data_IF_456166835416
#
_entry.id   IF_456166835416
#
_cell.length_a   1.000
_cell.length_b   1.000
_cell.length_c   1.000
_cell.angle_alpha   90.00
_cell.angle_beta   90.00
_cell.angle_gamma   90.00
#
_symmetry.space_group_name_H-M   'P 1'
#
loop_
_entity.id
_entity.type
_entity.pdbx_description
1 polymer ?
#
# COMPACT_ATOMS: atom_id res chain seq x y z
N UNK A 1 22.26 12.18 -8.11
CA UNK A 1 21.11 12.69 -7.91
C UNK A 1 20.54 11.78 -8.95
N UNK A 2 18.80 11.50 -8.35
CA UNK A 2 17.56 10.83 -9.02
C UNK A 2 16.72 11.00 -9.87
N UNK A 3 16.88 12.49 -10.55
CA UNK A 3 16.15 13.10 -11.66
C UNK A 3 17.28 13.03 -12.71
N UNK A 4 18.61 13.20 -12.95
CA UNK A 4 19.75 12.83 -13.72
C UNK A 4 20.18 11.13 -14.18
N UNK A 5 19.79 10.48 -13.48
CA UNK A 5 19.82 9.50 -13.24
C UNK A 5 18.28 8.45 -14.49
N UNK A 6 17.24 9.21 -13.79
CA UNK A 6 16.14 8.88 -14.53
C UNK A 6 16.10 9.03 -15.79
N UNK A 7 16.75 10.30 -15.85
CA UNK A 7 16.79 10.77 -17.71
C UNK A 7 17.71 10.05 -18.11
N UNK A 8 18.73 9.71 -17.61
CA UNK A 8 20.10 9.41 -18.33
C UNK A 8 19.72 7.41 -18.86
N UNK A 9 18.62 7.22 -17.97
CA UNK A 9 17.98 5.57 -18.51
C UNK A 9 17.02 5.91 -19.13
N UNK A 10 16.46 6.79 -19.40
CA UNK A 10 15.42 6.68 -20.03
C UNK A 10 16.54 7.30 -21.67
N UNK A 11 16.88 7.92 -22.11
CA UNK A 11 17.99 8.52 -22.79
C UNK A 11 18.56 7.09 -23.55
N UNK A 12 18.92 6.07 -22.67
CA UNK A 12 19.88 4.59 -23.31
C UNK A 12 18.93 3.57 -23.27
N UNK A 13 17.83 3.47 -23.21
CA UNK A 13 16.78 2.25 -22.84
C UNK A 13 15.69 2.80 -23.86
N UNK A 14 15.51 3.88 -23.87
CA UNK A 14 14.18 4.17 -25.03
C UNK A 14 13.05 3.58 -24.81
N UNK A 15 12.30 3.72 -23.74
CA UNK A 15 11.25 2.57 -23.35
C UNK A 15 9.80 3.27 -24.63
N UNK A 16 9.10 1.90 -24.75
CA UNK A 16 7.95 2.62 -24.87
C UNK A 16 6.83 2.90 -24.04
N UNK A 17 7.39 2.95 -22.82
CA UNK A 17 6.28 3.07 -21.59
C UNK A 17 7.36 3.08 -20.37
N UNK A 18 6.92 4.19 -19.10
CA UNK A 18 7.21 3.82 -18.21
C UNK A 18 6.22 4.20 -16.77
N UNK A 19 6.70 2.93 -15.92
CA UNK A 19 5.72 2.19 -14.66
C UNK A 19 6.05 2.31 -13.68
N UNK A 20 5.65 3.59 -13.27
CA UNK A 20 5.93 3.96 -11.38
C UNK A 20 5.90 2.81 -10.77
N UNK A 21 6.76 1.94 -9.91
CA UNK A 21 6.59 0.94 -8.90
C UNK A 21 7.11 0.72 -7.74
N UNK A 22 7.61 2.02 -7.56
CA UNK A 22 8.21 2.28 -5.95
C UNK A 22 8.17 3.59 -5.60
N UNK A 23 8.12 4.01 -4.28
CA UNK A 23 7.90 5.50 -4.01
C UNK A 23 9.45 5.62 -3.93
N UNK A 24 9.43 7.30 -3.30
CA UNK A 24 10.72 8.11 -3.81
C UNK A 24 11.62 7.98 -4.80
N UNK A 25 10.66 8.31 -5.89
CA UNK A 25 11.13 8.36 -7.16
C UNK A 25 10.83 10.27 -7.72
N UNK A 26 12.05 10.92 -8.92
CA UNK A 26 11.64 12.14 -8.87
C UNK A 26 10.41 12.04 -9.44
N UNK A 27 9.62 12.60 -9.03
CA UNK A 27 8.06 12.05 -9.83
C UNK A 27 7.67 13.90 -10.60
N UNK A 28 8.73 14.78 -10.42
CA UNK A 28 9.22 15.92 -11.33
C UNK A 28 9.78 15.41 -12.71
N UNK A 29 10.85 14.91 -12.68
CA UNK A 29 10.79 14.30 -13.67
C UNK A 29 10.06 13.35 -15.19
N UNK A 30 9.30 12.70 -14.33
CA UNK A 30 8.01 11.85 -15.18
C UNK A 30 7.12 12.79 -15.51
N UNK A 31 7.12 13.81 -15.01
CA UNK A 31 5.85 15.01 -15.19
C UNK A 31 6.63 15.63 -16.14
N UNK A 32 7.61 15.69 -16.44
CA UNK A 32 8.61 16.36 -17.77
C UNK A 32 8.50 15.51 -18.84
N UNK A 33 8.84 14.17 -18.24
CA UNK A 33 8.81 13.49 -19.73
C UNK A 33 7.61 13.10 -20.26
N UNK A 34 6.30 13.05 -19.70
CA UNK A 34 4.60 13.19 -20.02
C UNK A 34 4.62 13.80 -20.73
N UNK A 35 4.75 15.24 -20.32
CA UNK A 35 4.76 16.37 -21.36
C UNK A 35 5.41 16.57 -22.41
N UNK A 36 6.44 15.65 -22.66
CA UNK A 36 7.05 15.48 -24.07
C UNK A 36 7.13 13.94 -24.42
N UNK A 37 5.42 13.53 -24.33
CA UNK A 37 4.91 12.76 -24.99
C UNK A 37 5.31 11.47 -25.03
N UNK A 38 6.26 11.17 -23.75
CA UNK A 38 6.46 9.66 -22.96
C UNK A 38 5.45 9.24 -22.32
N UNK A 39 4.95 7.68 -22.79
CA UNK A 39 3.90 6.99 -22.03
C UNK A 39 4.26 6.81 -20.39
N UNK A 40 4.24 7.59 -19.77
CA UNK A 40 3.61 7.02 -17.88
C UNK A 40 2.35 6.39 -17.39
N UNK A 41 2.74 5.34 -17.02
CA UNK A 41 1.17 4.65 -16.53
C UNK A 41 1.53 3.71 -15.35
N UNK A 42 0.91 4.00 -14.05
CA UNK A 42 -0.62 5.25 -14.13
C UNK A 42 -0.09 6.41 -14.35
N UNK A 43 -0.09 7.91 -14.25
CA UNK A 43 0.24 9.12 -14.81
C UNK A 43 1.00 9.15 -14.04
N UNK A 44 2.24 10.51 -14.33
CA UNK A 44 3.16 11.38 -13.62
C UNK A 44 2.33 12.02 -12.56
N UNK A 45 0.99 12.67 -13.03
CA UNK A 45 0.21 13.10 -11.65
C UNK A 45 0.09 11.95 -10.69
N UNK A 46 -0.33 11.07 -11.31
CA UNK A 46 -1.08 9.86 -9.96
C UNK A 46 0.40 9.76 -9.19
N UNK A 47 1.38 9.56 -9.60
CA UNK A 47 2.33 8.84 -9.23
C UNK A 47 2.73 10.22 -8.15
N UNK A 48 2.53 11.50 -8.37
CA UNK A 48 3.05 12.84 -7.92
C UNK A 48 2.01 13.34 -6.45
N UNK A 49 1.02 12.90 -7.24
CA UNK A 49 0.08 12.86 -5.94
C UNK A 49 -0.06 11.74 -4.81
N UNK A 50 0.13 10.60 -5.10
CA UNK A 50 -0.26 10.20 -3.94
C UNK A 50 1.38 9.21 -3.10
N UNK A 51 2.25 9.86 -3.54
CA UNK A 51 3.51 10.02 -3.25
C UNK A 51 3.64 11.43 -1.98
N UNK A 52 2.53 12.27 -1.97
CA UNK A 52 2.38 13.40 -1.21
C UNK A 52 1.07 13.17 0.27
N UNK A 53 1.25 13.21 0.70
CA UNK A 53 -0.37 12.78 1.35
C UNK A 53 -0.87 14.19 1.72
N UNK A 54 -0.24 14.94 1.64
CA UNK A 54 -1.07 16.68 1.39
C UNK A 54 -1.79 16.72 -0.08
N UNK A 55 -1.38 16.25 -1.34
CA UNK A 55 -2.25 16.15 -2.55
C UNK A 55 -2.85 15.23 -2.66
N UNK A 56 -3.13 13.82 -1.99
CA UNK A 56 -3.73 12.71 -1.88
C UNK A 56 -5.21 13.23 -1.28
N UNK A 57 -4.84 13.42 0.13
CA UNK A 57 -5.95 13.93 1.36
C UNK A 57 -6.78 15.17 0.38
N UNK A 58 -5.80 16.19 -0.19
CA UNK A 58 -6.79 17.80 -0.46
C UNK A 58 -7.75 17.35 -2.06
N UNK A 59 -6.88 16.38 -2.63
CA UNK A 59 -8.08 15.40 -3.74
C UNK A 59 -9.00 14.86 -3.60
N UNK A 60 -9.23 14.22 -2.39
CA UNK A 60 -9.63 13.17 -1.63
C UNK A 60 -11.02 13.88 -1.00
N UNK A 61 -11.16 14.64 0.12
CA UNK A 61 -11.54 15.60 1.37
C UNK A 61 -12.29 16.32 0.35
N UNK A 62 -11.47 17.55 -0.25
CA UNK A 62 -11.91 19.39 -0.54
C UNK A 62 -12.26 18.74 -2.15
N UNK A 63 -11.60 18.50 -3.00
CA UNK A 63 -11.89 18.12 -4.52
C UNK A 63 -12.90 17.31 -4.66
N UNK A 64 -12.99 15.75 -4.14
CA UNK A 64 -13.65 14.93 -4.66
C UNK A 64 -14.73 14.90 -3.42
N UNK A 65 -14.82 15.38 -2.29
CA UNK A 65 -15.86 15.68 -0.63
C UNK A 65 -15.56 13.80 -0.16
N UNK A 66 -14.80 13.20 -0.73
CA UNK A 66 -15.16 11.78 -0.06
C UNK A 66 -14.85 11.80 1.57
N UNK A 67 -15.41 10.51 1.78
CA UNK A 67 -15.68 10.45 3.64
C UNK A 67 -13.72 9.95 3.84
N UNK A 68 -12.92 11.24 4.54
CA UNK A 68 -11.91 10.86 5.56
C UNK A 68 -11.78 11.44 7.12
N UNK A 69 -10.73 10.57 7.50
CA UNK A 69 -10.48 11.38 8.80
C UNK A 69 -10.55 11.97 8.69
N UNK A 70 -11.01 13.69 10.00
CA UNK A 70 -10.72 14.88 10.12
C UNK A 70 -9.21 15.06 10.11
N UNK A 71 -8.74 16.03 9.38
CA UNK A 71 -7.52 16.26 9.42
C UNK A 71 -6.62 17.63 9.48
N UNK A 72 -5.44 18.19 9.68
CA UNK A 72 -4.65 19.55 9.75
C UNK A 72 -3.27 19.40 8.69
N UNK A 73 -2.85 19.96 8.30
CA UNK A 73 -1.21 20.20 8.40
C UNK A 73 -0.73 20.94 8.80
N UNK A 74 0.57 20.70 9.00
CA UNK A 74 1.64 21.55 10.31
C UNK A 74 3.06 21.90 9.80
N UNK A 75 3.05 22.45 9.44
CA UNK A 75 4.86 23.43 9.05
C UNK A 75 5.73 23.00 10.39
N UNK A 76 5.25 23.89 11.15
CA UNK A 76 5.97 24.43 12.54
C UNK A 76 4.97 23.45 13.76
N UNK A 77 5.92 23.63 14.57
CA UNK A 77 5.58 23.28 15.91
C UNK A 77 4.61 23.73 16.45
N UNK A 78 4.10 25.43 16.36
CA UNK A 78 3.12 26.13 16.64
C UNK A 78 1.86 25.58 16.27
N UNK A 79 1.73 25.12 14.58
CA UNK A 79 0.70 24.72 14.09
C UNK A 79 0.39 23.31 14.50
N UNK A 80 1.21 22.83 14.81
CA UNK A 80 1.07 21.40 15.33
C UNK A 80 0.16 21.34 16.37
N UNK A 81 0.72 22.07 17.36
CA UNK A 81 -0.01 21.82 18.91
C UNK A 81 -1.40 22.48 18.08
N UNK A 82 -1.67 23.75 17.51
CA UNK A 82 -3.24 23.76 17.21
C UNK A 82 -3.98 22.85 16.25
N UNK A 83 -3.32 22.51 15.45
CA UNK A 83 -3.69 21.27 14.86
C UNK A 83 -4.34 19.74 15.60
N UNK A 84 -3.61 19.82 17.03
CA UNK A 84 -3.97 18.52 18.07
C UNK A 84 -5.31 19.10 18.48
N UNK A 85 -5.15 20.82 19.03
CA UNK A 85 -6.13 21.29 19.43
C UNK A 85 -7.41 21.01 18.99
N UNK A 86 -7.31 21.41 17.40
CA UNK A 86 -8.43 21.16 16.10
C UNK A 86 -8.72 20.11 16.12
N UNK A 87 -8.18 18.96 15.74
CA UNK A 87 -8.77 17.20 15.53
C UNK A 87 -8.99 16.90 16.90
N UNK A 88 -8.39 17.68 17.96
CA UNK A 88 -8.75 16.59 19.09
C UNK A 88 -7.86 15.18 19.50
N UNK A 89 -7.73 14.68 20.83
CA UNK A 89 -7.43 12.92 20.94
C UNK A 89 -8.65 12.21 21.20
N UNK A 90 -8.11 10.98 21.08
CA UNK A 90 -6.93 10.66 20.07
C UNK A 90 -6.94 10.98 18.74
N UNK A 91 -5.74 11.19 18.34
CA UNK A 91 -5.21 11.76 16.77
C UNK A 91 -4.06 10.78 16.55
N UNK A 92 -3.63 10.94 15.12
CA UNK A 92 -2.52 10.29 14.47
C UNK A 92 -1.98 11.32 13.83
N UNK A 93 -0.35 11.04 14.18
CA UNK A 93 0.65 12.60 13.11
C UNK A 93 1.33 11.49 12.58
N UNK A 94 1.63 11.56 11.19
CA UNK A 94 2.37 11.13 10.21
C UNK A 94 3.09 12.17 9.44
N UNK A 95 4.26 12.13 9.05
CA UNK A 95 5.20 12.81 8.03
C UNK A 95 4.53 12.51 6.76
N UNK A 96 4.44 14.10 6.03
CA UNK A 96 3.97 14.18 5.03
C UNK A 96 4.64 13.49 4.09
N UNK A 97 5.71 12.87 3.81
CA UNK A 97 6.44 12.30 2.98
C UNK A 97 7.64 11.43 3.75
N UNK A 98 6.23 10.10 4.20
CA UNK A 98 6.92 8.91 4.75
C UNK A 98 6.63 7.59 3.91
N UNK A 99 7.23 6.30 4.20
CA UNK A 99 6.68 5.19 4.32
C UNK A 99 6.58 4.17 4.99
N UNK A 100 5.95 3.37 4.69
CA UNK A 100 5.94 2.04 5.86
C UNK A 100 5.93 2.34 7.36
N UNK A 101 4.96 3.26 7.95
CA UNK A 101 4.66 3.91 8.91
C UNK A 101 5.62 4.79 9.84
N UNK A 102 6.73 4.91 9.03
CA UNK A 102 8.34 5.43 9.72
C UNK A 102 7.56 6.90 9.82
N UNK A 103 7.99 7.35 11.14
CA UNK A 103 7.31 8.65 11.74
C UNK A 103 5.78 8.94 12.30
N UNK A 104 5.51 8.05 11.90
CA UNK A 104 3.64 7.75 12.40
C UNK A 104 3.43 7.64 13.61
N UNK A 105 2.57 7.86 14.59
CA UNK A 105 2.33 7.64 16.27
C UNK A 105 0.78 8.35 16.09
N UNK A 106 0.41 7.18 17.36
CA UNK A 106 -0.85 7.62 17.73
C UNK A 106 -1.36 8.14 18.97
N UNK A 107 -1.31 9.70 18.91
CA UNK A 107 -1.56 9.92 20.45
C UNK A 107 -3.10 9.78 21.40
N UNK A 108 -2.57 9.46 22.34
CA UNK A 108 -3.99 9.19 23.23
C UNK A 108 -3.82 10.40 24.67
N UNK A 109 -2.71 11.12 24.47
CA UNK A 109 -2.72 12.30 25.76
C UNK A 109 -1.86 13.37 25.77
N UNK A 110 -1.77 14.52 26.29
CA UNK A 110 -0.83 15.47 26.19
C UNK A 110 0.88 14.72 26.09
N UNK A 111 0.93 13.83 27.22
CA UNK A 111 2.14 13.32 27.13
C UNK A 111 2.60 12.76 25.96
N UNK A 112 2.31 12.53 24.97
CA UNK A 112 2.59 11.43 23.48
C UNK A 112 2.79 12.36 22.57
N UNK A 113 2.09 14.26 22.45
CA UNK A 113 2.65 15.08 21.94
C UNK A 113 4.33 15.58 21.42
N UNK A 114 4.71 15.92 22.55
CA UNK A 114 6.69 16.01 21.78
C UNK A 114 7.44 14.97 21.27
N UNK A 115 6.91 13.41 22.03
CA UNK A 115 7.58 12.55 21.32
C UNK A 115 7.13 12.32 19.90
N UNK A 116 5.97 12.27 19.92
CA UNK A 116 5.03 12.12 18.71
C UNK A 116 5.86 13.15 17.40
N UNK A 117 6.09 14.16 17.43
CA UNK A 117 6.20 15.50 16.70
C UNK A 117 8.19 15.23 16.57
N UNK A 118 8.64 15.24 17.62
CA UNK A 118 10.25 14.56 17.31
C UNK A 118 10.25 12.74 16.09
N UNK A 119 9.56 12.13 16.47
CA UNK A 119 9.64 11.12 15.59
C UNK A 119 9.00 11.18 14.32
N UNK A 120 7.93 11.82 14.20
CA UNK A 120 7.92 12.65 12.83
C UNK A 120 9.07 13.33 12.11
N UNK A 121 9.95 14.07 12.26
CA UNK A 121 10.70 14.52 11.86
C UNK A 121 11.71 14.18 11.55
N UNK A 122 12.14 12.76 12.18
CA UNK A 122 13.33 11.90 12.58
C UNK A 122 12.79 11.05 11.21
N UNK A 123 11.71 10.50 11.00
CA UNK A 123 10.46 9.88 10.05
C UNK A 123 10.76 10.65 8.26
N UNK A 124 10.62 11.89 8.35
CA UNK A 124 10.49 12.18 7.39
C UNK A 124 11.84 12.28 6.67
N UNK A 125 11.06 12.30 4.87
CA UNK A 125 11.59 12.22 3.16
C UNK A 125 12.17 13.28 3.06
N UNK A 126 13.08 13.96 2.54
CA UNK A 126 13.51 15.56 2.22
C UNK A 126 13.57 16.14 3.36
N UNK A 127 13.26 17.60 2.86
CA UNK A 127 13.51 18.52 3.97
C UNK A 127 11.73 19.18 4.26
N UNK A 128 10.69 18.00 4.63
CA UNK A 128 9.53 18.42 4.77
C UNK A 128 8.90 19.08 5.77
N UNK A 129 9.58 18.78 6.91
CA UNK A 129 9.07 19.42 8.12
C UNK A 129 7.68 18.84 8.62
N UNK A 130 7.13 19.31 7.63
CA UNK A 130 5.67 19.17 7.72
C UNK A 130 4.80 17.58 7.91
N UNK A 131 3.53 17.86 8.57
CA UNK A 131 3.15 16.81 9.16
C UNK A 131 1.83 16.56 8.72
N UNK A 132 0.87 15.87 8.86
CA UNK A 132 -0.54 15.53 9.07
C UNK A 132 -1.29 14.73 10.17
N UNK A 133 -1.88 15.72 11.42
CA UNK A 133 -2.61 15.49 12.31
C UNK A 133 -4.08 14.85 11.43
N UNK A 134 -4.25 13.79 11.85
CA UNK A 134 -5.24 13.10 11.93
C UNK A 134 -6.47 12.25 12.80
N UNK A 135 -7.06 12.71 12.62
CA UNK A 135 -8.25 12.34 13.73
C UNK A 135 -8.48 10.78 13.94
N UNK A 136 -8.23 9.94 15.01
CA UNK A 136 -8.06 8.62 15.12
C UNK A 136 -9.64 7.94 15.11
N UNK A 137 -9.68 7.04 13.73
CA UNK A 137 -10.94 6.70 13.03
C UNK A 137 -11.37 5.31 14.49
N UNK A 138 -12.16 5.28 14.78
CA UNK A 138 -12.40 3.92 15.53
C UNK A 138 -13.23 2.73 14.49
N UNK A 139 -12.28 2.06 13.69
CA UNK A 139 -12.98 1.54 13.11
C UNK A 139 -13.22 0.11 13.22
N UNK A 140 -13.87 -0.86 12.37
CA UNK A 140 -14.14 -2.16 13.04
C UNK A 140 -13.01 -3.21 12.42
N UNK A 141 -12.48 -2.35 10.67
CA UNK A 141 -11.22 -3.40 10.44
C UNK A 141 -11.04 -2.59 9.13
N UNK A 142 -9.99 -3.18 8.36
CA UNK A 142 -9.19 -2.16 7.35
C UNK A 142 -9.23 -3.01 5.94
N UNK A 143 -9.52 -2.48 4.72
CA UNK A 143 -9.53 -3.25 3.57
C UNK A 143 -8.53 -2.25 2.80
N UNK A 144 -8.10 -3.33 2.10
CA UNK A 144 -7.69 -2.86 0.65
C UNK A 144 -8.37 -3.38 -0.33
N UNK A 145 -8.96 -1.95 -1.39
CA UNK A 145 -9.56 -2.83 -2.42
C UNK A 145 -8.83 -2.43 -3.66
N UNK A 146 -8.58 -3.06 -4.68
CA UNK A 146 -7.36 -3.16 -5.68
C UNK A 146 -8.69 -2.74 -6.89
N UNK A 147 -8.62 -1.79 -7.09
CA UNK A 147 -9.51 -1.08 -8.28
C UNK A 147 -8.59 -1.09 -9.60
N UNK A 148 -9.18 -1.82 -10.37
CA UNK A 148 -8.27 -1.71 -11.71
C UNK A 148 -8.92 -0.82 -13.02
N UNK A 149 -7.89 -0.15 -13.60
CA UNK A 149 -8.57 0.94 -14.55
C UNK A 149 -8.16 0.48 -16.23
N UNK A 150 -8.98 0.03 -16.99
CA UNK A 150 -8.44 -0.01 -18.02
C UNK A 150 -9.33 -0.18 -19.46
N UNK A 151 -8.67 -0.31 -20.37
CA UNK A 151 -9.55 -0.15 -22.14
C UNK A 151 -11.13 0.31 -21.89
N UNK A 152 -11.46 -1.42 -20.93
CA UNK A 152 -13.01 -1.55 -20.73
C UNK A 152 -13.86 -0.75 -19.72
N UNK A 153 -12.91 -0.03 -19.10
CA UNK A 153 -13.55 0.77 -17.59
C UNK A 153 -13.08 0.21 -16.50
N UNK A 154 -13.54 0.12 -15.70
CA UNK A 154 -13.18 -0.03 -14.27
C UNK A 154 -13.12 -1.24 -13.35
N UNK A 155 -12.67 -1.95 -13.30
CA UNK A 155 -13.00 -3.15 -12.27
C UNK A 155 -12.56 -3.59 -10.88
N UNK A 156 -12.86 -4.23 -10.16
CA UNK A 156 -12.51 -4.43 -8.67
C UNK A 156 -12.14 -5.64 -8.42
N UNK A 157 -11.06 -6.01 -7.49
CA UNK A 157 -10.97 -7.73 -7.03
C UNK A 157 -12.37 -7.32 -5.75
N UNK A 158 -11.99 -8.58 -5.14
CA UNK A 158 -12.69 -8.85 -3.76
C UNK A 158 -12.51 -7.81 -2.99
N UNK A 159 -12.63 -7.46 -2.27
CA UNK A 159 -12.15 -6.96 -1.03
C UNK A 159 -10.96 -7.40 0.20
N UNK A 160 -9.86 -7.29 0.34
CA UNK A 160 -8.97 -7.58 1.04
C UNK A 160 -8.50 -7.00 2.61
N UNK A 161 -8.85 -7.86 3.43
CA UNK A 161 -8.31 -7.75 4.38
C UNK A 161 -6.97 -7.31 5.31
N UNK A 162 -6.43 -6.93 5.98
CA UNK A 162 -5.29 -7.23 6.06
C UNK A 162 -4.59 -6.56 7.82
N UNK A 163 -3.70 -7.22 8.09
CA UNK A 163 -3.26 -6.92 9.50
C UNK A 163 -1.92 -6.03 9.17
N UNK A 164 -1.36 -5.02 10.13
CA UNK A 164 -0.29 -4.61 9.76
C UNK A 164 0.06 -4.70 11.31
N UNK A 165 1.57 -4.43 11.59
CA UNK A 165 2.62 -4.30 12.91
C UNK A 165 3.13 -3.73 13.12
N UNK A 166 3.21 -2.23 14.23
CA UNK A 166 4.10 -0.75 13.96
C UNK A 166 3.89 -0.67 12.39
N UNK A 167 3.11 -0.53 11.89
CA UNK A 167 2.85 0.13 10.40
C UNK A 167 3.38 -0.39 9.32
N UNK A 168 3.98 -2.07 9.71
CA UNK A 168 4.46 -2.53 8.50
C UNK A 168 3.05 -3.69 8.23
N UNK A 169 3.26 -4.31 6.68
CA UNK A 169 2.09 -5.34 6.70
C UNK A 169 2.59 -6.86 7.05
N UNK A 170 1.73 -7.44 7.74
CA UNK A 170 2.08 -8.48 8.52
C UNK A 170 1.25 -9.99 7.25
N UNK A 171 -0.19 -9.59 7.17
CA UNK A 171 -0.92 -10.35 6.86
C UNK A 171 -2.13 -9.85 5.74
N UNK A 172 -2.72 -10.82 4.95
CA UNK A 172 -3.81 -10.21 4.24
C UNK A 172 -4.58 -11.30 3.60
N UNK A 173 -5.81 -11.48 3.50
CA UNK A 173 -6.73 -12.30 3.11
C UNK A 173 -8.04 -11.93 2.37
N UNK A 174 -8.41 -12.62 1.58
CA UNK A 174 -9.58 -12.06 0.68
C UNK A 174 -10.41 -13.60 0.38
N UNK A 175 -11.47 -12.93 -0.05
CA UNK A 175 -12.23 -12.25 0.69
C UNK A 175 -12.53 -11.46 2.10
N UNK A 176 -12.38 -10.07 2.47
CA UNK A 176 -12.37 -9.78 3.44
C UNK A 176 -14.44 -9.84 3.78
N UNK A 177 -15.17 -10.11 4.11
CA UNK A 177 -16.00 -10.37 4.91
C UNK A 177 -17.06 -8.78 5.17
N UNK A 178 -17.81 -8.17 4.80
CA UNK A 178 -18.36 -6.69 4.62
C UNK A 178 -19.46 -6.89 4.11
N UNK A 179 -20.21 -6.22 4.52
CA UNK A 179 -21.94 -5.54 3.99
C UNK A 179 -21.74 -5.12 2.05
N UNK A 180 -22.92 -5.20 1.23
CA UNK A 180 -22.84 -5.15 0.28
C UNK A 180 -22.89 -3.20 0.24
N UNK A 181 -23.79 -2.79 1.33
CA UNK A 181 -23.49 -1.60 1.61
C UNK A 181 -22.58 -0.85 1.72
N UNK A 182 -21.40 -1.05 2.48
CA UNK A 182 -19.82 -1.15 2.83
C UNK A 182 -19.49 -1.13 1.33
N UNK A 183 -19.15 -2.33 0.51
CA UNK A 183 -18.86 -2.59 -0.09
C UNK A 183 -18.96 -1.78 -1.98
N UNK A 184 -20.00 -1.08 -1.90
CA UNK A 184 -20.49 -0.39 -2.71
C UNK A 184 -20.02 0.91 -2.63
N UNK A 185 -19.97 1.37 -1.45
CA UNK A 185 -19.08 2.98 -1.21
C UNK A 185 -18.02 2.53 -1.25
N UNK A 186 -17.61 1.78 -1.03
CA UNK A 186 -16.12 1.23 -1.59
C UNK A 186 -15.66 1.37 -2.89
N UNK A 187 -16.25 0.83 -3.76
CA UNK A 187 -16.38 0.98 -4.90
C UNK A 187 -16.40 1.76 -5.34
N UNK A 188 -17.59 2.79 -5.14
CA UNK A 188 -18.02 4.47 -5.85
C UNK A 188 -16.73 5.34 -5.52
N UNK A 189 -16.28 4.95 -3.72
CA UNK A 189 -14.93 6.27 -3.60
C UNK A 189 -13.66 6.07 -4.34
N UNK A 190 -13.41 4.21 -4.48
CA UNK A 190 -12.34 4.10 -5.23
C UNK A 190 -12.35 4.33 -6.68
N UNK A 191 -13.54 4.62 -7.35
CA UNK A 191 -13.84 4.99 -8.91
C UNK A 191 -13.52 6.69 -9.19
N UNK A 192 -14.23 7.10 -8.24
CA UNK A 192 -14.28 8.54 -7.96
C UNK A 192 -12.48 9.07 -7.69
N UNK A 193 -12.01 8.38 -6.92
CA UNK A 193 -10.43 8.74 -6.89
C UNK A 193 -9.77 8.67 -7.98
N UNK A 194 -9.71 7.04 -8.05
CA UNK A 194 -8.88 6.42 -9.46
C UNK A 194 -9.04 7.44 -11.00
N UNK A 195 -10.27 7.57 -11.22
CA UNK A 195 -10.44 8.48 -12.25
C UNK A 195 -9.82 10.12 -12.22
N UNK A 196 -10.22 10.07 -10.96
CA UNK A 196 -9.23 12.10 -10.78
C UNK A 196 -7.57 12.04 -10.92
N UNK A 197 -7.21 10.92 -10.02
CA UNK A 197 -6.13 10.27 -10.95
C UNK A 197 -5.21 10.06 -12.37
N UNK A 198 -6.82 9.42 -13.07
CA UNK A 198 -6.39 9.25 -14.12
C UNK A 198 -5.65 8.19 -14.79
N UNK A 199 -5.41 7.92 -15.80
CA UNK A 199 -4.52 6.78 -16.60
C UNK A 199 -5.04 5.35 -16.39
N UNK A 200 -4.13 4.24 -16.85
CA UNK A 200 -4.48 2.93 -16.51
C UNK A 200 -3.65 2.44 -15.92
N UNK A 201 -4.12 1.07 -15.09
CA UNK A 201 -3.29 0.38 -14.53
C UNK A 201 -4.07 -0.15 -13.23
N UNK A 202 -3.28 -0.93 -11.99
CA UNK A 202 -3.95 -1.33 -10.64
C UNK A 202 -3.62 -0.10 -9.23
N UNK A 203 -4.50 0.23 -8.97
CA UNK A 203 -4.75 0.99 -7.90
C UNK A 203 -5.04 0.41 -6.30
N UNK A 204 -4.19 0.16 -5.47
CA UNK A 204 -4.52 0.11 -4.23
C UNK A 204 -5.38 0.65 -3.59
N UNK A 205 -6.82 0.96 -3.13
CA UNK A 205 -7.14 1.87 -2.02
C UNK A 205 -7.70 1.61 -1.15
N UNK A 206 -7.22 2.22 0.27
CA UNK A 206 -7.50 1.80 1.11
C UNK A 206 -8.26 2.54 2.24
N UNK A 207 -9.09 1.87 3.00
CA UNK A 207 -10.10 2.08 3.34
C UNK A 207 -10.44 1.55 5.31
N UNK A 208 -11.14 2.29 5.75
CA UNK A 208 -11.33 2.31 7.24
C UNK A 208 -12.76 2.43 7.34
N UNK A 209 -13.25 0.97 7.37
CA UNK A 209 -14.99 0.66 8.10
C UNK A 209 -14.85 0.40 9.64
N UNK A 210 -16.60 1.11 9.64
CA UNK A 210 -16.99 0.94 10.76
C UNK A 210 -18.76 0.72 10.20
N UNK A 211 -19.18 -0.66 10.58
CA UNK A 211 -20.29 -1.06 10.17
C UNK A 211 -20.50 -0.74 8.67
N UNK A 212 -21.28 0.23 8.18
CA UNK A 212 -21.57 0.90 6.99
C UNK A 212 -21.24 2.17 6.39
N UNK A 213 -20.34 2.47 7.38
CA UNK A 213 -19.79 3.56 7.09
C UNK A 213 -17.80 3.46 6.57
N UNK A 214 -17.54 3.95 5.86
CA UNK A 214 -16.19 3.95 4.81
C UNK A 214 -15.58 5.40 4.51
N UNK A 215 -14.45 5.60 5.51
CA UNK A 215 -13.64 5.82 5.59
C UNK A 215 -12.38 6.33 4.32
N UNK A 216 -11.92 7.33 3.49
CA UNK A 216 -11.04 7.18 2.61
C UNK A 216 -9.70 7.24 3.42
N UNK A 217 -8.55 6.14 3.06
CA UNK A 217 -7.52 6.31 4.02
C UNK A 217 -6.34 6.56 2.86
N UNK A 218 -5.76 5.86 1.97
CA UNK A 218 -4.96 6.43 1.01
C UNK A 218 -5.16 5.43 -0.12
N UNK A 219 -4.03 5.74 -1.24
CA UNK A 219 -4.56 5.20 -2.42
C UNK A 219 -2.73 5.09 -3.09
N UNK A 220 -2.48 3.91 -3.40
CA UNK A 220 -1.35 3.34 -4.47
C UNK A 220 -1.43 3.43 -5.87
N UNK A 221 -0.81 4.13 -6.80
CA UNK A 221 -1.07 3.96 -8.05
C UNK A 221 -0.27 2.82 -8.47
N UNK A 222 -0.20 1.57 -8.09
CA UNK A 222 0.49 0.05 -8.51
C UNK A 222 0.36 -0.84 -7.52
N UNK A 223 0.87 -2.08 -7.82
CA UNK A 223 0.46 -3.45 -7.16
C UNK A 223 0.67 -2.90 -5.64
N UNK A 224 -0.10 -3.75 -4.71
CA UNK A 224 0.13 -2.89 -3.33
C UNK A 224 0.56 -4.45 -2.51
N UNK A 225 1.34 -4.45 -1.56
CA UNK A 225 1.62 -5.62 -0.45
C UNK A 225 0.44 -6.47 0.16
N UNK A 226 -0.66 -6.07 -0.10
CA UNK A 226 -2.14 -6.74 0.73
C UNK A 226 -2.50 -7.52 -0.53
N UNK A 227 -1.98 -7.11 -1.62
CA UNK A 227 -2.83 -7.71 -2.81
C UNK A 227 -1.82 -8.63 -3.21
N UNK A 228 -0.73 -9.20 -2.67
CA UNK A 228 -0.07 -10.51 -2.66
C UNK A 228 -0.57 -11.77 -2.76
N UNK A 229 -1.75 -11.67 -1.89
CA UNK A 229 -2.98 -12.43 -1.71
C UNK A 229 -3.58 -13.40 -2.63
N UNK A 230 -3.70 -12.38 -3.85
CA UNK A 230 -4.29 -12.58 -5.58
C UNK A 230 -3.52 -13.64 -6.27
N UNK A 231 -1.94 -13.58 -5.90
CA UNK A 231 -1.47 -14.73 -6.78
C UNK A 231 -1.66 -16.12 -6.27
N UNK A 232 -2.46 -16.64 -5.32
CA UNK A 232 -3.44 -17.84 -4.91
C UNK A 232 -4.60 -17.88 -5.19
N UNK A 233 -5.56 -16.53 -4.30
CA UNK A 233 -6.65 -16.25 -4.61
C UNK A 233 -7.51 -15.95 -5.87
N UNK A 234 -6.68 -15.47 -6.98
CA UNK A 234 -7.43 -15.65 -7.78
C UNK A 234 -6.51 -16.54 -9.68
N UNK A 235 -7.31 -16.55 -10.67
CA UNK A 235 -7.04 -16.24 -11.37
C UNK A 235 -5.94 -15.19 -12.53
N UNK A 236 -6.11 -14.12 -11.92
CA UNK A 236 -4.94 -13.11 -12.61
C UNK A 236 -5.03 -13.06 -11.17
N UNK A 237 -3.32 -12.52 -10.85
CA UNK A 237 -2.44 -11.86 -10.11
C UNK A 237 -3.17 -10.07 -9.77
N UNK A 238 -2.58 -9.59 -8.89
CA UNK A 238 -2.93 -8.08 -9.23
C UNK A 238 -1.63 -7.48 -10.59
N UNK A 239 -0.38 -8.42 -10.07
CA UNK A 239 0.63 -7.89 -11.13
C UNK A 239 0.36 -8.21 -12.58
N UNK A 240 -0.76 -9.61 -12.58
CA UNK A 240 -1.15 -9.99 -13.85
C UNK A 240 -2.39 -9.06 -14.32
N UNK A 241 -3.09 -8.59 -13.52
CA UNK A 241 -4.11 -7.06 -13.95
C UNK A 241 -3.46 -5.95 -14.26
N UNK A 242 -2.10 -5.67 -13.33
CA UNK A 242 -1.57 -4.50 -13.52
C UNK A 242 -1.27 -4.40 -15.18
N UNK A 243 -0.07 -5.43 -15.62
CA UNK A 243 0.10 -5.69 -16.88
C UNK A 243 -1.04 -5.66 -17.87
N UNK A 244 -1.91 -6.46 -17.60
CA UNK A 244 -3.13 -6.19 -18.78
C UNK A 244 -3.29 -4.71 -18.92
N UNK A 245 -3.42 -3.81 -17.67
CA UNK A 245 -4.01 -2.68 -17.53
C UNK A 245 -3.17 -1.60 -18.44
N UNK A 246 -1.89 -1.84 -17.80
CA UNK A 246 -0.77 -0.62 -18.92
C UNK A 246 -0.54 -1.11 -19.89
N UNK A 247 -0.88 -2.04 -20.67
CA UNK A 247 -0.89 -2.37 -22.00
C UNK A 247 -2.24 -2.27 -22.70
N UNK A 248 -2.86 -1.86 -22.19
CA UNK A 248 -4.66 -1.11 -22.68
C UNK A 248 -5.02 -2.47 -22.82
N UNK A 249 -4.70 -3.29 -22.29
CA UNK A 249 -5.67 -4.88 -22.42
C UNK A 249 -6.83 -4.74 -21.74
N UNK A 250 -8.05 -5.54 -22.17
CA UNK A 250 -9.54 -5.41 -21.12
C UNK A 250 -9.11 -6.28 -19.95
N UNK A 251 -9.92 -5.97 -19.05
CA UNK A 251 -10.33 -7.23 -17.66
C UNK A 251 -11.43 -7.44 -17.51
N UNK A 252 -12.21 -8.18 -18.77
CA UNK A 252 -14.04 -8.70 -18.50
C UNK A 252 -13.93 -9.63 -17.24
N UNK A 253 -13.72 -9.99 -16.77
CA UNK A 253 -13.63 -10.89 -15.08
C UNK A 253 -12.55 -10.96 -14.74
N UNK A 254 -12.53 -11.29 -13.46
CA UNK A 254 -11.60 -11.46 -12.05
C UNK A 254 -12.25 -12.72 -11.19
N UNK A 255 -11.56 -13.60 -11.24
CA UNK A 255 -12.67 -14.79 -11.02
C UNK A 255 -11.69 -15.10 -9.54
N UNK A 256 -12.18 -15.75 -8.45
CA UNK A 256 -11.82 -15.54 -7.27
C UNK A 256 -11.69 -17.57 -7.23
N UNK A 257 -10.72 -18.18 -6.56
CA UNK A 257 -10.78 -19.20 -6.64
C UNK A 257 -11.04 -19.99 -5.14
N UNK A 258 -11.49 -18.69 -4.25
CA UNK A 258 -11.37 -19.35 -2.94
C UNK A 258 -11.17 -18.21 -1.78
N UNK A 259 -11.07 -18.55 -0.46
CA UNK A 259 -10.79 -17.88 0.61
C UNK A 259 -9.29 -18.05 1.01
N UNK A 260 -8.39 -17.15 0.90
CA UNK A 260 -7.06 -17.35 0.38
C UNK A 260 -6.54 -16.38 1.80
N UNK A 261 -5.13 -16.59 2.10
CA UNK A 261 -4.08 -15.43 2.94
C UNK A 261 -2.75 -15.67 2.28
N UNK A 262 -2.41 -14.32 2.74
CA UNK A 262 -0.92 -14.65 2.66
C UNK A 262 -0.80 -13.93 4.18
N UNK A 263 1.07 -14.47 4.31
CA UNK A 263 1.88 -13.99 5.63
C UNK A 263 2.62 -14.22 5.23
N UNK A 264 3.44 -12.70 5.83
CA UNK A 264 5.41 -12.56 5.72
C UNK A 264 6.06 -13.31 5.89
N UNK A 265 7.03 -13.53 5.34
CA UNK A 265 8.22 -14.51 6.25
C UNK A 265 9.65 -12.86 6.42
N UNK A 266 9.84 -12.76 7.84
CA UNK A 266 10.61 -11.60 8.14
C UNK A 266 12.11 -12.06 8.55
N UNK A 267 12.79 -11.56 8.25
CA UNK A 267 14.41 -11.70 8.62
C UNK A 267 14.92 -10.80 9.73
N UNK A 268 15.32 -10.81 10.56
CA UNK A 268 15.98 -9.73 11.48
C UNK A 268 17.41 -10.33 12.03
N UNK A 269 18.05 -9.15 11.61
CA UNK A 269 19.94 -8.83 12.17
C UNK A 269 20.44 -8.40 11.06
N UNK A 270 21.41 -8.72 10.92
CA UNK A 270 22.50 -8.14 9.98
C UNK A 270 22.97 -9.29 9.03
N UNK A 271 22.81 -9.11 7.91
CA UNK A 271 23.73 -10.27 7.20
C UNK A 271 24.09 -9.39 5.39
N UNK A 272 24.64 -9.59 5.08
CA UNK A 272 25.10 -9.32 3.08
C UNK A 272 24.43 -10.89 2.43
N UNK A 273 24.67 -11.54 3.29
CA UNK A 273 23.76 -13.08 2.12
C UNK A 273 22.91 -13.53 3.52
N UNK A 274 21.65 -14.24 2.66
CA UNK A 274 20.42 -14.70 3.15
C UNK A 274 20.09 -16.60 2.28
N UNK A 275 20.26 -17.32 2.74
CA UNK A 275 19.51 -18.48 2.85
C UNK A 275 18.59 -19.00 3.78
N UNK A 276 18.11 -20.25 2.87
CA UNK A 276 16.79 -20.50 3.43
C UNK A 276 16.52 -21.94 3.60
N UNK A 277 15.86 -22.42 4.59
CA UNK A 277 15.60 -23.57 4.94
C UNK A 277 14.32 -23.88 5.41
N UNK A 278 14.07 -25.20 5.29
CA UNK A 278 12.38 -25.93 5.65
C UNK A 278 11.58 -25.65 4.30
N UNK A 279 11.67 -24.84 3.32
CA UNK A 279 10.44 -24.82 2.41
C UNK A 279 9.87 -25.91 2.09
N UNK A 280 10.95 -27.53 1.49
CA UNK A 280 10.15 -28.74 1.48
C UNK A 280 9.16 -28.90 2.18
N UNK A 281 9.49 -28.95 3.98
CA UNK A 281 8.04 -29.33 4.73
C UNK A 281 7.10 -28.42 4.64
N UNK A 282 7.31 -27.18 4.58
CA UNK A 282 6.25 -25.59 4.51
C UNK A 282 5.69 -26.09 3.30
N UNK A 283 5.72 -26.32 2.17
CA UNK A 283 5.18 -26.46 1.03
C UNK A 283 4.53 -28.23 0.69
N UNK A 284 4.92 -28.82 1.71
CA UNK A 284 3.97 -30.32 1.63
C UNK A 284 2.81 -30.18 2.42
N UNK A 285 2.08 -28.97 2.40
CA UNK A 285 0.85 -29.02 2.92
C UNK A 285 0.14 -28.09 1.22
N UNK A 286 -0.85 -29.10 1.10
CA UNK A 286 -1.86 -28.67 -0.13
C UNK A 286 -2.13 -27.12 -0.12
N UNK A 287 -2.35 -27.02 -1.42
CA UNK A 287 -2.65 -25.82 -1.67
C UNK A 287 -1.59 -24.15 -1.26
N UNK A 288 -0.99 -24.76 -1.35
CA UNK A 288 0.07 -23.14 -0.62
C UNK A 288 1.29 -23.09 -1.25
N UNK A 289 1.73 -21.61 -1.47
CA UNK A 289 2.68 -21.30 -2.41
C UNK A 289 3.77 -20.37 -1.55
N UNK A 290 4.84 -20.39 -2.28
CA UNK A 290 5.96 -19.21 -1.72
C UNK A 290 6.72 -18.68 -2.15
N UNK A 291 6.62 -17.77 -1.89
CA UNK A 291 7.40 -16.44 -2.66
C UNK A 291 8.55 -15.84 -1.68
N UNK A 292 9.71 -16.00 -2.21
CA UNK A 292 11.34 -15.13 -1.77
C UNK A 292 11.73 -14.50 -2.63
N UNK A 293 11.99 -13.11 -2.09
CA UNK A 293 12.17 -12.28 -2.94
C UNK A 293 13.43 -11.82 -3.16
N UNK A 294 14.62 -12.45 -2.93
CA UNK A 294 15.71 -12.60 -3.44
C UNK A 294 16.62 -11.03 -2.87
N UNK A 295 16.43 -10.79 -1.53
CA UNK A 295 16.49 -9.43 -0.96
C UNK A 295 18.36 -9.68 -0.77
N UNK A 296 19.29 -8.86 -1.27
CA UNK A 296 20.84 -8.93 -1.47
C UNK A 296 20.99 -9.13 0.00
N UNK A 297 20.41 -8.33 0.80
CA UNK A 297 21.04 -7.86 2.62
C UNK A 297 19.85 -7.25 3.21
N UNK A 298 20.06 -8.09 4.49
CA UNK A 298 19.23 -7.59 5.80
C UNK A 298 20.03 -6.79 6.70
N UNK A 299 19.14 -5.63 7.10
CA UNK A 299 20.07 -4.59 8.52
C UNK A 299 18.66 -4.51 8.92
N UNK A 300 18.48 -4.82 10.64
CA UNK A 300 17.52 -4.82 11.27
C UNK A 300 16.46 -5.97 10.75
N UNK A 301 15.25 -5.48 10.59
CA UNK A 301 13.83 -6.10 10.53
C UNK A 301 13.69 -6.13 8.65
N UNK A 302 13.30 -6.93 8.13
CA UNK A 302 13.21 -6.75 6.37
C UNK A 302 12.69 -7.93 6.47
N UNK A 303 11.44 -7.67 5.42
CA UNK A 303 10.25 -8.66 5.06
C UNK A 303 11.17 -9.52 3.79
N UNK A 304 11.44 -10.82 3.46
CA UNK A 304 12.26 -11.77 3.22
C UNK A 304 11.27 -12.73 1.95
N UNK A 305 10.10 -12.37 1.89
CA UNK A 305 8.94 -13.32 1.26
C UNK A 305 7.93 -13.51 1.86
N UNK A 306 6.65 -14.46 1.10
CA UNK A 306 5.76 -14.39 2.00
C UNK A 306 5.43 -15.77 1.55
N UNK A 307 4.59 -16.34 2.43
CA UNK A 307 3.58 -17.46 2.50
C UNK A 307 2.14 -17.16 1.55
N UNK A 308 1.72 -18.07 0.73
CA UNK A 308 0.56 -18.14 0.55
C UNK A 308 -0.89 -19.16 0.72
N UNK A 309 -1.72 -19.34 0.75
CA UNK A 309 -2.85 -20.43 1.37
C UNK A 309 -4.37 -20.52 0.64
N UNK A 310 -4.50 -21.40 -0.02
CA UNK A 310 -6.03 -21.39 0.11
C UNK A 310 -7.14 -22.48 0.92
N UNK A 311 -8.10 -21.76 1.52
CA UNK A 311 -8.12 -23.34 2.24
C UNK A 311 -10.42 -22.93 1.90
N UNK A 312 -10.75 -23.63 2.68
CA UNK A 312 -12.13 -23.48 3.15
C UNK A 312 -12.93 -22.25 3.16
N UNK A 313 -11.84 -21.65 4.67
CA UNK A 313 -12.45 -20.14 4.82
C UNK A 313 -11.11 -19.73 5.61
N UNK A 314 -11.78 -18.18 5.67
CA UNK A 314 -10.53 -17.58 5.93
C UNK A 314 -9.45 -17.62 7.03
N UNK A 315 -10.49 -18.21 8.22
CA UNK A 315 -9.55 -18.30 9.44
C UNK A 315 -8.46 -19.79 9.68
N UNK A 316 -9.07 -20.87 8.14
CA UNK A 316 -8.06 -21.71 7.81
C UNK A 316 -7.12 -21.60 6.72
N UNK A 317 -7.35 -20.78 6.21
CA UNK A 317 -5.99 -20.24 5.12
C UNK A 317 -5.22 -19.00 5.54
N UNK A 318 -5.70 -18.39 6.45
CA UNK A 318 -4.69 -17.27 7.86
C UNK A 318 -3.68 -18.24 8.52
N UNK A 319 -4.08 -18.78 8.79
CA UNK A 319 -3.74 -20.40 9.86
C UNK A 319 -2.57 -21.29 8.96
N UNK A 320 -2.80 -21.42 7.73
CA UNK A 320 -2.79 -22.59 6.87
C UNK A 320 -1.37 -21.65 6.50
N UNK A 321 -0.73 -20.16 5.87
CA UNK A 321 -0.04 -19.25 5.10
C UNK A 321 0.66 -18.77 6.58
N UNK A 322 0.32 -18.74 7.82
CA UNK A 322 1.07 -18.41 9.07
C UNK A 322 1.54 -19.55 9.08
N UNK A 323 1.45 -20.78 9.51
CA UNK A 323 2.11 -22.40 9.54
C UNK A 323 3.02 -22.02 8.43
N UNK A 324 2.90 -22.33 6.96
CA UNK A 324 4.03 -22.44 5.68
C UNK A 324 4.97 -21.17 5.93
N UNK A 325 4.66 -20.11 6.50
CA UNK A 325 5.93 -18.50 6.89
C UNK A 325 6.15 -19.62 7.95
N UNK A 326 5.95 -19.79 9.06
CA UNK A 326 6.67 -20.20 10.35
C UNK A 326 7.94 -21.18 10.19
N UNK A 327 7.54 -21.69 8.69
CA UNK A 327 8.27 -23.10 8.39
C UNK A 327 9.09 -22.92 7.76
N UNK A 328 9.72 -21.71 7.37
CA UNK A 328 10.76 -20.87 6.58
C UNK A 328 11.99 -20.49 7.79
N UNK A 329 12.90 -21.05 7.58
CA UNK A 329 13.50 -20.55 8.60
C UNK A 329 14.66 -20.02 7.48
N UNK A 330 15.09 -18.55 8.21
CA UNK A 330 16.42 -17.56 7.60
C UNK A 330 17.57 -17.96 8.30
N UNK A 331 18.70 -17.89 7.12
CA UNK A 331 19.88 -18.03 7.63
C UNK A 331 21.06 -17.50 7.48
N UNK A 332 21.73 -16.67 7.96
CA UNK A 332 22.39 -15.60 8.17
C UNK A 332 23.84 -16.06 7.89
N UNK A 333 24.66 -16.22 6.64
CA UNK A 333 25.87 -16.60 6.09
C UNK A 333 27.25 -15.31 6.12
N UNK A 334 27.55 -15.60 7.05
CA UNK A 334 28.43 -14.64 7.45
C UNK A 334 29.61 -14.43 6.51
#
# INVERSE_FOLDING_TARGET
DRRQRQMCIRDRQQPDLIVPEIEAIATSVLVELEAQGQRVIPTATAARLTMDRQGIRELAAETLQVPTSPYRFAATHEEYLQAIDEVGLPCVVKPVMSSSGKGQSTLHGQADVEPAWRYAQEGARGNAGMVIVEGFVDFDYEITLLTVRHCGGTSFCDPIGHRQEGGDYQESWQPQPMTSVALEKCQHIAEQVTTALGGWGLFGVEFFIKGDAVYFSEVSPRPHDTGMVTMISQDLSEFALHVRAILGLPVPNIRTRGAAASSVILAHGRSQTLSYSGAAAALAQPDTQLRLFGKPEVDGERRVGVALALADNIEQARSKASAVAAGIQVRYDN
#
